data_IF_925523800495
#
_entry.id   IF_925523800495
#
_cell.length_a   1.000
_cell.length_b   1.000
_cell.length_c   1.000
_cell.angle_alpha   90.00
_cell.angle_beta   90.00
_cell.angle_gamma   90.00
#
_symmetry.space_group_name_H-M   'P 1'
#
loop_
_entity.id
_entity.type
_entity.pdbx_description
1 polymer ?
#
# COMPACT_ATOMS: atom_id res chain seq x y z
N UNK A 1 8.29 -1.52 11.84
CA UNK A 1 6.57 -1.63 11.63
C UNK A 1 6.74 -2.28 10.08
N UNK A 2 5.70 -3.30 9.71
CA UNK A 2 6.10 -4.00 8.11
C UNK A 2 4.45 -3.59 8.09
N UNK A 3 4.30 -2.86 6.93
CA UNK A 3 2.44 -3.03 6.37
C UNK A 3 2.63 -3.05 5.02
N UNK A 4 1.76 -4.38 4.67
CA UNK A 4 1.41 -4.60 3.36
C UNK A 4 -0.02 -4.37 3.00
N UNK A 5 0.29 -3.90 1.56
CA UNK A 5 -1.20 -4.01 0.40
C UNK A 5 -2.16 -4.62 0.58
N UNK A 6 -3.06 -4.73 0.48
CA UNK A 6 -4.18 -6.10 -0.36
C UNK A 6 -5.29 -5.31 -0.65
N UNK A 7 -5.22 -6.12 -1.96
CA UNK A 7 -6.73 -6.32 -2.58
C UNK A 7 -7.32 -7.34 -3.25
N UNK A 8 -8.09 -7.79 -3.38
CA UNK A 8 -8.91 -9.27 -4.09
C UNK A 8 -9.20 -8.97 -4.67
N UNK A 9 -9.51 -7.67 -5.48
CA UNK A 9 -9.91 -7.15 -6.81
C UNK A 9 -9.00 -6.83 -7.75
N UNK A 10 -9.62 -7.00 -8.90
CA UNK A 10 -8.10 -6.45 -10.24
C UNK A 10 -7.69 -5.49 -10.34
N UNK A 11 -6.96 -4.92 -10.54
CA UNK A 11 -5.82 -3.94 -10.34
C UNK A 11 -6.52 -2.67 -10.49
N UNK A 12 -5.91 -1.45 -10.28
CA UNK A 12 -6.40 -0.37 -10.39
C UNK A 12 -7.08 0.42 -9.13
N UNK A 13 -7.10 -0.34 -8.24
CA UNK A 13 -7.63 0.16 -6.83
C UNK A 13 -7.16 1.25 -6.08
N UNK A 14 -5.72 1.52 -6.74
CA UNK A 14 -5.29 2.40 -6.11
C UNK A 14 -4.09 2.00 -5.10
N UNK A 15 -3.82 0.94 -4.89
CA UNK A 15 -3.01 0.11 -4.01
C UNK A 15 -1.23 1.13 -4.27
N UNK A 16 -1.00 0.89 -4.91
CA UNK A 16 0.55 1.81 -5.57
C UNK A 16 0.64 3.16 -5.03
N UNK A 17 -0.60 3.54 -6.03
CA UNK A 17 -0.50 4.83 -5.29
C UNK A 17 -0.66 5.37 -3.79
N UNK A 18 -1.41 5.28 -3.03
CA UNK A 18 -1.24 4.85 -1.67
C UNK A 18 -0.36 4.72 -0.55
N UNK A 19 0.48 4.02 -1.47
CA UNK A 19 1.61 2.98 -0.85
C UNK A 19 3.04 3.66 -1.10
N UNK A 20 3.13 4.27 -1.91
CA UNK A 20 3.85 6.10 -2.23
C UNK A 20 3.16 6.79 -1.76
N UNK A 21 2.22 7.42 -2.22
CA UNK A 21 2.03 8.92 -0.90
C UNK A 21 2.19 8.53 0.56
N UNK A 22 1.51 7.34 1.22
CA UNK A 22 1.98 6.96 2.60
C UNK A 22 3.27 7.03 2.93
N UNK A 23 4.34 6.13 2.28
CA UNK A 23 5.82 6.04 2.36
C UNK A 23 6.32 7.40 2.20
N UNK A 24 6.08 8.70 1.17
CA UNK A 24 6.39 9.54 1.07
C UNK A 24 6.33 10.47 2.27
N UNK A 25 4.86 10.31 3.14
CA UNK A 25 4.72 11.34 4.26
C UNK A 25 4.89 10.68 5.17
N UNK A 26 5.09 9.39 6.03
CA UNK A 26 6.48 8.81 6.70
C UNK A 26 7.17 9.37 6.94
N UNK A 27 8.20 9.01 5.45
CA UNK A 27 9.17 9.15 5.52
C UNK A 27 10.12 10.64 6.18
N UNK A 28 8.58 11.64 6.23
CA UNK A 28 9.25 13.03 6.88
C UNK A 28 9.32 12.77 8.58
N UNK A 29 8.62 11.53 9.11
CA UNK A 29 9.09 11.14 10.33
C UNK A 29 9.92 10.58 10.85
N UNK A 30 9.42 8.67 9.77
CA UNK A 30 10.55 7.94 10.11
C UNK A 30 11.54 7.32 9.21
N UNK A 31 12.46 6.64 9.13
CA UNK A 31 13.32 5.79 7.98
C UNK A 31 12.14 4.64 7.33
N UNK A 32 12.17 4.85 6.28
CA UNK A 32 11.22 4.39 5.48
C UNK A 32 11.94 3.74 4.27
N UNK A 33 11.23 2.56 4.17
CA UNK A 33 11.10 1.48 2.75
C UNK A 33 9.76 1.11 2.04
N UNK A 34 9.86 1.45 0.99
CA UNK A 34 9.14 1.11 -0.07
C UNK A 34 9.43 -0.42 -0.51
N UNK A 35 8.94 -1.37 -0.92
CA UNK A 35 8.99 -2.46 -0.99
C UNK A 35 8.13 -2.60 -2.46
N UNK A 36 8.50 -2.96 -3.28
CA UNK A 36 7.49 -2.85 -4.71
C UNK A 36 7.45 -4.65 -5.18
N UNK A 37 6.67 -5.21 -4.77
CA UNK A 37 6.68 -6.56 -5.17
C UNK A 37 5.56 -6.66 -6.24
N UNK A 38 5.48 -5.84 -6.96
CA UNK A 38 4.52 -5.97 -8.20
C UNK A 38 5.46 -6.28 -9.52
N UNK A 39 5.05 -6.68 -10.32
CA UNK A 39 5.49 -7.47 -11.51
C UNK A 39 5.52 -5.93 -12.80
N UNK A 40 4.90 -4.84 -12.79
CA UNK A 40 4.64 -4.04 -13.65
C UNK A 40 5.92 -2.95 -13.11
N UNK A 41 6.11 -2.76 -11.63
CA UNK A 41 7.01 -1.54 -11.25
C UNK A 41 6.43 -1.01 -10.87
N UNK A 42 5.23 -0.69 -10.58
CA UNK A 42 4.61 0.45 -10.31
C UNK A 42 4.50 1.44 -9.16
N UNK A 43 5.53 0.79 -8.30
CA UNK A 43 6.10 2.33 -6.81
C UNK A 43 7.32 2.75 -7.64
N UNK A 44 8.09 1.52 -8.43
CA UNK A 44 9.20 1.96 -8.91
C UNK A 44 9.28 2.87 -9.91
N UNK A 45 8.13 2.86 -10.80
CA UNK A 45 7.74 3.60 -11.52
C UNK A 45 7.56 5.50 -10.78
N UNK A 46 6.59 5.17 -10.50
CA UNK A 46 6.22 6.98 -9.60
C UNK A 46 7.29 7.61 -8.68
N UNK A 47 8.30 6.35 -8.63
CA UNK A 47 9.33 7.16 -7.64
C UNK A 47 10.72 8.14 -8.27
N UNK A 48 11.01 6.40 -9.12
CA UNK A 48 12.23 7.11 -10.00
C UNK A 48 12.01 6.96 -11.41
N UNK A 49 10.99 7.06 -12.23
CA UNK A 49 10.86 6.57 -13.45
C UNK A 49 11.08 5.26 -13.93
N UNK A 50 12.63 5.25 -14.61
CA UNK A 50 12.82 4.18 -15.09
C UNK A 50 14.64 3.72 -14.40
N UNK A 51 14.38 3.07 -13.32
CA UNK A 51 15.20 2.50 -12.29
C UNK A 51 16.12 1.34 -13.15
N UNK A 52 17.73 1.13 -12.98
CA UNK A 52 18.27 0.56 -13.48
C UNK A 52 18.32 -1.01 -12.40
N UNK A 53 18.45 -2.04 -13.10
CA UNK A 53 18.73 -3.09 -12.44
C UNK A 53 19.89 -3.23 -11.41
N UNK A 54 20.08 -3.57 -10.36
CA UNK A 54 19.48 -5.13 -10.16
C UNK A 54 18.03 -4.64 -9.23
N UNK A 55 17.20 -5.74 -10.07
CA UNK A 55 15.60 -5.42 -9.40
C UNK A 55 15.79 -6.26 -8.17
N UNK A 56 14.45 -6.20 -7.81
CA UNK A 56 14.21 -6.75 -6.02
C UNK A 56 14.11 -8.29 -6.78
N UNK A 57 13.75 -8.86 -7.72
CA UNK A 57 13.21 -10.56 -7.91
C UNK A 57 14.67 -10.61 -8.40
N UNK A 58 15.88 -10.15 -8.54
CA UNK A 58 17.40 -10.69 -9.31
C UNK A 58 17.91 -10.62 -7.80
N UNK A 59 18.45 -9.40 -7.06
CA UNK A 59 19.20 -9.61 -6.40
C UNK A 59 18.06 -8.40 -5.27
N UNK A 60 17.67 -8.74 -3.91
CA UNK A 60 17.23 -8.18 -2.72
C UNK A 60 17.83 -6.83 -2.49
N UNK A 61 19.00 -7.46 -1.70
CA UNK A 61 19.87 -6.41 -1.49
C UNK A 61 20.77 -5.32 -2.25
N UNK A 62 21.24 -5.53 -3.45
CA UNK A 62 21.29 -4.60 -4.67
C UNK A 62 19.99 -3.72 -5.18
N UNK A 63 18.71 -3.92 -4.78
CA UNK A 63 17.75 -3.53 -5.46
C UNK A 63 17.53 -2.07 -4.81
N UNK A 64 18.03 -1.78 -3.43
CA UNK A 64 17.70 -0.46 -2.64
C UNK A 64 18.36 0.96 -3.67
N UNK A 65 17.22 1.59 -3.59
CA UNK A 65 18.12 2.69 -4.53
C UNK A 65 17.03 4.25 -3.20
N UNK A 66 17.93 4.86 -2.99
CA UNK A 66 17.59 6.13 -2.32
C UNK A 66 16.98 7.13 -3.31
N UNK A 67 15.52 7.65 -2.82
CA UNK A 67 15.12 8.64 -3.49
C UNK A 67 15.35 10.22 -2.15
N UNK A 68 15.46 11.25 -2.95
CA UNK A 68 15.26 12.33 -2.03
C UNK A 68 14.77 13.63 -2.67
N UNK A 69 13.82 14.12 -2.75
CA UNK A 69 13.48 15.45 -2.48
C UNK A 69 12.96 16.12 -1.62
N UNK A 70 12.83 17.36 -2.25
CA UNK A 70 12.36 18.54 -0.82
C UNK A 70 12.66 18.29 0.38
N UNK A 71 14.00 17.58 1.10
CA UNK A 71 14.06 17.23 2.31
C UNK A 71 13.64 15.49 2.42
N UNK A 72 12.46 15.55 1.67
CA UNK A 72 12.52 13.78 2.12
C UNK A 72 13.20 12.65 1.32
N UNK A 73 13.15 11.78 2.02
CA UNK A 73 13.75 10.47 2.32
C UNK A 73 13.81 9.26 2.41
N UNK A 74 13.18 9.14 0.95
CA UNK A 74 12.32 7.33 0.88
C UNK A 74 13.42 6.96 0.20
N UNK A 75 13.60 5.52 0.73
CA UNK A 75 14.33 4.14 0.38
C UNK A 75 13.18 3.24 -0.85
N UNK A 76 13.98 2.76 -1.76
CA UNK A 76 12.72 1.71 -2.45
C UNK A 76 13.48 0.65 -3.17
N UNK A 77 12.80 -0.62 -2.49
CA UNK A 77 13.62 -1.90 -3.36
C UNK A 77 12.77 -1.73 -4.94
N UNK A 78 13.57 -1.82 -5.71
CA UNK A 78 12.84 -1.51 -7.47
C UNK A 78 12.89 -3.05 -8.06
N UNK A 79 11.43 -2.97 -8.67
CA UNK A 79 11.22 -4.24 -9.19
C UNK A 79 10.92 -3.98 -10.70
N UNK A 80 10.62 -4.90 -11.37
CA UNK A 80 10.48 -4.75 -12.97
C UNK A 80 10.09 -5.94 -13.14
N UNK A 81 9.41 -6.75 -13.19
CA UNK A 81 8.86 -8.66 -13.99
C UNK A 81 8.39 -9.26 -12.10
N UNK A 82 7.55 -9.89 -13.02
CA UNK A 82 7.04 -10.93 -12.10
C UNK A 82 8.42 -11.71 -10.42
N UNK A 83 7.74 -11.28 -9.27
CA UNK A 83 8.87 -12.11 -8.41
C UNK A 83 8.86 -13.87 -8.86
N UNK A 84 10.02 -14.83 -9.00
CA UNK A 84 9.92 -15.75 -9.03
C UNK A 84 10.28 -16.46 -8.29
N UNK A 85 11.04 -16.03 -6.94
CA UNK A 85 11.15 -16.37 -5.58
C UNK A 85 11.00 -15.17 -4.24
N UNK A 86 9.53 -15.54 -3.63
CA UNK A 86 9.15 -14.46 -2.95
C UNK A 86 9.22 -14.57 -1.54
N UNK A 87 9.96 -15.75 -1.46
CA UNK A 87 10.87 -16.41 -0.06
C UNK A 87 11.91 -15.43 0.32
N UNK A 88 12.65 -15.34 -1.14
CA UNK A 88 13.97 -14.55 -0.69
C UNK A 88 13.83 -13.56 -0.58
N UNK A 89 12.97 -12.66 -0.94
CA UNK A 89 12.41 -11.30 -0.70
C UNK A 89 11.78 -11.18 0.96
N UNK A 90 10.97 -12.25 1.09
CA UNK A 90 11.08 -12.21 2.94
C UNK A 90 11.72 -12.25 3.52
N UNK A 91 12.86 -12.75 3.09
CA UNK A 91 14.06 -13.10 4.11
C UNK A 91 14.57 -11.50 4.54
N UNK A 92 14.93 -10.87 2.64
CA UNK A 92 15.27 -9.35 2.41
C UNK A 92 14.79 -8.55 3.29
N UNK A 93 13.36 -8.73 3.52
CA UNK A 93 11.94 -7.68 4.51
C UNK A 93 12.25 -8.02 5.79
N UNK A 94 12.71 -9.09 5.99
CA UNK A 94 12.81 -9.39 7.81
C UNK A 94 14.15 -9.07 8.11
N UNK A 95 15.64 -8.87 7.03
CA UNK A 95 16.79 -8.24 7.43
C UNK A 95 16.72 -6.52 7.68
N UNK A 96 15.94 -5.98 6.50
CA UNK A 96 15.48 -4.85 6.19
C UNK A 96 14.93 -4.07 7.29
N UNK A 97 14.13 -4.78 7.90
CA UNK A 97 13.26 -4.41 9.52
C UNK A 97 14.09 -4.06 10.67
N UNK A 98 14.77 -4.53 10.81
CA UNK A 98 16.12 -4.24 11.55
C UNK A 98 16.70 -2.82 11.25
N UNK A 99 16.29 -2.23 10.09
CA UNK A 99 17.32 -0.99 9.71
C UNK A 99 16.41 0.01 9.44
N UNK A 100 14.95 -0.19 9.29
CA UNK A 100 13.96 0.83 8.61
C UNK A 100 12.88 0.46 9.88
N UNK A 101 12.67 1.73 10.40
CA UNK A 101 11.25 2.13 11.26
C UNK A 101 9.61 1.54 10.35
N UNK A 102 9.59 1.98 8.87
CA UNK A 102 8.54 2.02 9.02
C UNK A 102 9.14 0.85 7.31
N UNK A 103 8.16 -0.17 7.06
CA UNK A 103 8.06 -0.60 5.87
C UNK A 103 6.66 -0.91 4.53
N UNK A 104 6.90 -0.77 3.65
CA UNK A 104 5.98 -0.55 3.14
C UNK A 104 5.76 -1.84 1.89
N UNK A 105 5.07 -2.28 2.14
CA UNK A 105 5.19 -3.94 0.78
C UNK A 105 3.93 -3.56 -0.10
N UNK A 106 4.28 -2.90 -1.44
CA UNK A 106 3.06 -2.83 -2.37
C UNK A 106 3.12 -4.57 -3.16
N UNK A 107 2.20 -4.69 -2.50
CA UNK A 107 1.99 -6.21 -3.17
C UNK A 107 0.82 -6.44 -4.63
N UNK A 108 0.97 -6.54 -5.71
CA UNK A 108 0.10 -6.81 -6.63
C UNK A 108 -1.33 -7.42 -6.17
N UNK A 109 -2.33 -7.15 -7.15
CA UNK A 109 -3.75 -7.68 -7.04
C UNK A 109 -4.03 -8.89 -7.02
N UNK A 110 -4.34 -9.84 -5.86
CA UNK A 110 -4.30 -11.37 -5.35
C UNK A 110 -6.17 -11.48 -5.30
N UNK A 111 -5.62 -11.71 -6.82
CA UNK A 111 -7.16 -12.08 -7.68
C UNK A 111 -7.76 -13.53 -7.45
N UNK A 112 -6.90 -14.45 -7.40
CA UNK A 112 -7.07 -16.09 -7.25
C UNK A 112 -6.41 -17.04 -5.66
N UNK A 113 -6.56 -17.53 -5.69
CA UNK A 113 -5.83 -18.67 -4.24
C UNK A 113 -4.14 -18.83 -4.87
N UNK A 114 -3.53 -19.15 -5.84
CA UNK A 114 -2.29 -19.09 -6.51
C UNK A 114 -1.61 -18.02 -5.85
N UNK A 115 -2.55 -16.88 -6.40
CA UNK A 115 -1.50 -15.43 -5.84
C UNK A 115 -1.74 -14.79 -4.71
N UNK A 116 -2.59 -15.69 -3.73
CA UNK A 116 -2.35 -15.28 -2.31
C UNK A 116 -1.44 -16.23 -1.85
N UNK A 117 -1.42 -17.68 -2.29
CA UNK A 117 -0.36 -18.68 -1.55
C UNK A 117 1.02 -17.85 -2.17
N UNK A 118 1.06 -17.31 -3.20
CA UNK A 118 2.86 -17.21 -3.37
C UNK A 118 3.04 -15.73 -2.95
N UNK A 119 2.21 -14.57 -2.59
CA UNK A 119 2.33 -13.86 -1.59
C UNK A 119 2.12 -13.94 -0.42
N UNK A 120 1.94 -15.09 0.04
CA UNK A 120 1.45 -15.04 1.72
C UNK A 120 2.86 -15.22 2.31
N UNK A 121 4.23 -15.05 2.36
CA UNK A 121 5.38 -15.14 2.63
C UNK A 121 5.57 -13.30 2.98
N UNK A 122 5.44 -12.72 1.99
CA UNK A 122 5.28 -11.50 2.40
C UNK A 122 3.79 -10.87 3.49
N UNK A 123 2.56 -11.42 3.03
CA UNK A 123 1.65 -11.39 3.76
C UNK A 123 2.07 -11.26 5.67
N UNK A 124 2.32 -12.70 6.21
CA UNK A 124 2.73 -13.52 7.31
C UNK A 124 3.64 -11.94 7.55
N UNK A 125 4.54 -11.39 7.04
CA UNK A 125 5.56 -10.36 7.88
C UNK A 125 5.10 -9.36 8.65
N UNK A 126 3.61 -9.16 7.64
CA UNK A 126 3.05 -7.68 7.95
C UNK A 126 2.62 -7.96 9.62
N UNK A 127 2.70 -6.65 10.49
CA UNK A 127 2.00 -6.02 11.28
C UNK A 127 0.31 -5.59 11.41
N UNK A 128 0.37 -5.05 10.12
CA UNK A 128 -0.57 -4.41 9.41
C UNK A 128 -0.65 -4.38 8.04
N UNK A 129 -1.95 -5.05 7.79
CA UNK A 129 -2.72 -5.12 6.35
C UNK A 129 -3.39 -4.30 5.83
N UNK A 130 -2.90 -3.12 5.37
CA UNK A 130 -3.47 -1.96 4.33
C UNK A 130 -4.65 -2.88 3.51
N UNK A 131 -6.19 -3.37 3.57
CA UNK A 131 -6.86 -3.02 2.13
C UNK A 131 -7.36 -2.05 1.82
N UNK A 132 -6.91 -2.27 -0.02
CA UNK A 132 -7.62 -0.94 -1.12
C UNK A 132 -8.81 -1.36 -1.44
N UNK A 133 -10.18 -1.10 -1.27
CA UNK A 133 -10.76 -1.15 -2.20
C UNK A 133 -11.93 0.03 -2.59
N UNK A 134 -12.50 -0.18 -3.79
CA UNK A 134 -13.35 0.50 -4.12
C UNK A 134 -14.82 0.72 -3.84
N UNK A 135 -15.43 1.54 -3.94
CA UNK A 135 -16.77 1.47 -3.53
C UNK A 135 -17.56 1.04 -4.74
N UNK A 136 -17.79 -0.23 -4.80
CA UNK A 136 -18.64 -1.13 -5.60
C UNK A 136 -18.50 -1.88 -5.10
N UNK A 137 -19.62 -3.49 -5.50
CA UNK A 137 -19.85 -4.56 -5.17
C UNK A 137 -18.65 -5.37 -5.04
N UNK A 138 -18.49 -5.48 -5.98
CA UNK A 138 -17.09 -6.69 -6.02
C UNK A 138 -15.82 -6.56 -5.62
N UNK A 139 -15.36 -5.25 -5.49
CA UNK A 139 -13.82 -5.13 -4.98
C UNK A 139 -14.09 -4.89 -3.37
N UNK A 140 -15.34 -5.21 -2.43
CA UNK A 140 -15.87 -4.96 -1.40
C UNK A 140 -15.84 -5.99 -0.96
N UNK A 141 -16.57 -7.46 -1.68
CA UNK A 141 -16.79 -8.56 -1.62
C UNK A 141 -15.47 -9.33 -1.27
N UNK A 142 -14.42 -9.12 -2.94
CA UNK A 142 -13.12 -9.55 -2.92
C UNK A 142 -11.83 -9.24 -1.76
N UNK A 143 -11.58 -7.93 -1.38
CA UNK A 143 -11.12 -7.48 -0.25
C UNK A 143 -11.75 -7.31 1.33
N UNK A 144 -12.59 -7.45 1.74
CA UNK A 144 -12.92 -7.34 3.43
C UNK A 144 -12.54 -8.75 3.94
N UNK A 145 -11.10 -9.04 4.17
CA UNK A 145 -11.02 -10.15 5.17
C UNK A 145 -10.23 -9.94 6.43
N UNK A 146 -9.81 -11.05 7.02
CA UNK A 146 -9.33 -10.84 8.43
C UNK A 146 -7.85 -11.43 7.76
N UNK A 147 -6.41 -11.44 8.24
CA UNK A 147 -5.59 -11.74 8.15
C UNK A 147 -4.69 -12.26 9.30
N UNK A 148 -5.18 -13.31 9.73
CA UNK A 148 -4.72 -14.17 11.05
C UNK A 148 -4.32 -12.58 12.41
N UNK A 149 -5.40 -12.97 12.56
CA UNK A 149 -5.20 -11.83 14.02
C UNK A 149 -4.38 -10.38 13.47
N UNK A 150 -3.88 -10.32 12.42
CA UNK A 150 -3.11 -8.99 12.21
C UNK A 150 -4.40 -7.70 12.24
N UNK A 151 -3.66 -6.82 12.46
CA UNK A 151 -4.51 -5.58 12.18
C UNK A 151 -4.80 -5.11 10.76
N UNK A 152 -5.95 -5.21 11.00
CA UNK A 152 -6.44 -4.46 9.42
C UNK A 152 -6.75 -2.75 9.05
N UNK A 153 -6.39 -2.13 8.28
CA UNK A 153 -6.57 -0.53 8.06
C UNK A 153 -7.21 -0.98 6.60
N UNK A 154 -8.68 -0.22 6.13
CA UNK A 154 -9.54 -0.42 5.09
C UNK A 154 -9.37 1.32 4.34
N UNK A 155 -8.71 1.45 3.33
CA UNK A 155 -8.83 2.35 2.39
C UNK A 155 -9.91 2.06 1.19
N UNK A 156 -10.91 2.79 2.05
CA UNK A 156 -12.29 2.80 0.79
C UNK A 156 -11.65 4.06 -0.44
N UNK A 157 -11.42 3.69 -1.71
CA UNK A 157 -10.66 4.52 -2.27
C UNK A 157 -11.27 4.82 -3.62
N UNK A 158 -11.75 6.32 -3.94
CA UNK A 158 -12.16 6.21 -5.58
C UNK A 158 -11.44 6.51 -5.84
N UNK A 159 -10.86 6.00 -6.95
CA UNK A 159 -9.86 6.23 -8.54
C UNK A 159 -10.54 6.88 -9.14
N UNK A 160 -12.09 7.09 -9.10
CA UNK A 160 -12.83 7.18 -10.22
C UNK A 160 -13.61 8.43 -9.31
N UNK A 161 -14.58 9.05 -10.24
CA UNK A 161 -15.67 9.66 -9.74
C UNK A 161 -16.33 8.66 -9.34
N UNK A 162 -16.98 9.11 -8.22
CA UNK A 162 -18.59 8.24 -7.74
C UNK A 162 -19.27 9.15 -6.67
N UNK A 163 -20.59 8.79 -7.23
CA UNK A 163 -21.63 9.35 -6.11
C UNK A 163 -21.67 9.46 -5.07
N UNK A 164 -21.95 10.08 -3.94
CA UNK A 164 -21.69 10.26 -2.73
C UNK A 164 -22.45 9.57 -2.06
N UNK A 165 -23.73 9.13 -2.50
CA UNK A 165 -24.57 8.05 -1.61
C UNK A 165 -23.70 6.72 -1.56
N UNK A 166 -23.23 6.49 -3.10
CA UNK A 166 -22.04 5.21 -2.64
C UNK A 166 -21.63 5.10 -1.90
N UNK A 167 -20.73 6.26 -1.70
CA UNK A 167 -20.01 6.29 -0.94
C UNK A 167 -20.00 5.83 -0.04
N UNK A 168 -20.82 6.82 0.87
CA UNK A 168 -21.56 6.84 2.53
C UNK A 168 -22.22 5.22 2.23
N UNK A 169 -22.70 4.48 1.14
CA UNK A 169 -23.07 3.23 1.80
C UNK A 169 -21.92 2.50 2.04
N UNK A 170 -20.95 2.33 1.20
CA UNK A 170 -20.23 1.26 1.43
C UNK A 170 -19.17 1.23 2.67
N UNK A 171 -19.29 3.11 2.65
CA UNK A 171 -18.39 3.40 4.24
C UNK A 171 -18.69 2.82 5.09
N UNK A 172 -20.48 3.07 5.10
CA UNK A 172 -21.15 2.46 6.57
C UNK A 172 -21.28 0.67 6.38
N UNK A 173 -20.72 0.17 5.41
CA UNK A 173 -20.65 -1.83 5.08
C UNK A 173 -19.20 -1.85 5.99
N UNK A 174 -18.56 -1.24 5.41
CA UNK A 174 -16.47 -0.94 5.89
C UNK A 174 -17.19 -0.93 7.57
N UNK A 175 -17.83 0.51 8.14
CA UNK A 175 -17.36 0.63 9.45
C UNK A 175 -18.10 -0.80 9.86
N UNK A 176 -19.07 -1.40 9.73
CA UNK A 176 -20.33 -2.62 10.05
C UNK A 176 -18.63 -3.62 9.75
N UNK A 177 -18.43 -3.76 8.59
CA UNK A 177 -16.85 -4.57 8.85
C UNK A 177 -15.55 -4.70 10.40
N UNK A 178 -15.15 -3.31 10.41
CA UNK A 178 -14.24 -2.98 11.42
C UNK A 178 -15.23 -3.44 12.70
N UNK A 179 -16.43 -3.15 13.13
CA UNK A 179 -17.04 -3.08 14.05
C UNK A 179 -17.16 -4.53 14.59
N UNK A 180 -17.28 -5.82 13.85
CA UNK A 180 -17.30 -7.06 13.80
C UNK A 180 -15.78 -7.61 13.89
N UNK A 181 -14.91 -6.96 13.38
CA UNK A 181 -13.57 -7.53 13.25
C UNK A 181 -12.70 -7.14 14.50
N UNK A 182 -13.22 -6.19 15.11
CA UNK A 182 -12.49 -5.63 16.42
C UNK A 182 -13.34 -6.17 17.84
N UNK A 183 -14.80 -7.00 17.39
CA UNK A 183 -15.68 -7.73 18.50
C UNK A 183 -14.79 -8.64 18.47
N UNK A 184 -14.43 -9.60 17.68
CA UNK A 184 -13.21 -10.66 17.39
C UNK A 184 -11.73 -10.57 18.09
N UNK A 185 -11.38 -9.28 18.86
CA UNK A 185 -10.17 -8.43 19.24
C UNK A 185 -9.31 -8.23 18.53
N UNK A 186 -9.53 -8.28 17.17
CA UNK A 186 -8.63 -7.93 15.63
C UNK A 186 -9.08 -6.46 15.55
N UNK A 187 -7.94 -5.47 15.73
CA UNK A 187 -7.84 -3.64 15.19
C UNK A 187 -8.13 -3.54 13.83
N UNK A 188 -9.50 -2.71 13.93
CA UNK A 188 -9.80 -2.42 12.40
C UNK A 188 -10.14 -1.04 12.43
N UNK A 189 -9.49 -0.90 11.50
CA UNK A 189 -9.97 0.58 11.42
C UNK A 189 -9.70 0.97 9.67
N UNK A 190 -10.77 2.35 9.29
CA UNK A 190 -10.86 2.72 7.70
C UNK A 190 -10.66 4.12 7.33
N UNK A 191 -10.58 4.47 6.47
CA UNK A 191 -10.42 5.76 5.95
C UNK A 191 -11.02 5.87 4.82
N UNK A 192 -11.82 7.24 4.04
CA UNK A 192 -11.98 6.97 2.86
C UNK A 192 -10.96 8.16 2.11
N UNK A 193 -10.60 7.61 1.07
CA UNK A 193 -9.73 8.35 0.05
C UNK A 193 -10.90 9.28 -0.76
N UNK A 194 -10.77 10.27 -1.10
CA UNK A 194 -11.46 10.80 -2.52
C UNK A 194 -11.11 10.96 -3.39
N UNK A 195 -12.13 10.82 -4.03
CA UNK A 195 -11.42 11.43 -5.96
C UNK A 195 -10.37 12.62 -6.33
N UNK A 196 -9.25 12.39 -6.53
CA UNK A 196 -8.78 13.23 -6.68
C UNK A 196 -8.02 13.19 -8.42
N UNK A 197 -8.68 14.15 -9.43
CA UNK A 197 -8.30 14.06 -11.08
C UNK A 197 -6.77 14.08 -11.10
N UNK A 198 -6.07 15.25 -9.78
CA UNK A 198 -4.47 14.84 -10.36
C UNK A 198 -3.97 14.08 -10.41
N UNK A 199 -4.50 12.83 -9.59
CA UNK A 199 -3.62 11.62 -9.13
C UNK A 199 -3.74 11.26 -10.15
N UNK A 200 -4.27 10.96 -11.49
CA UNK A 200 -4.84 9.98 -12.36
C UNK A 200 -3.81 10.75 -13.44
N UNK A 201 -3.40 11.94 -13.05
CA UNK A 201 -2.28 12.06 -14.11
C UNK A 201 -0.71 12.34 -13.64
N UNK A 202 -0.70 12.03 -12.57
CA UNK A 202 0.62 11.37 -11.99
C UNK A 202 1.75 10.53 -13.03
N UNK A 203 2.67 11.08 -13.14
CA UNK A 203 3.37 10.24 -14.24
C UNK A 203 4.43 9.66 -13.28
N UNK A 204 5.33 9.14 -13.69
CA UNK A 204 6.66 8.91 -13.45
C UNK A 204 7.45 10.39 -12.87
N UNK A 205 7.87 9.78 -11.66
CA UNK A 205 9.17 10.63 -10.91
C UNK A 205 8.19 11.58 -9.84
N UNK A 206 7.11 11.56 -9.73
CA UNK A 206 5.83 11.93 -8.59
C UNK A 206 6.30 11.62 -7.05
N UNK A 207 7.44 12.12 -6.60
CA UNK A 207 7.84 12.63 -5.22
C UNK A 207 7.20 13.28 -4.45
N UNK A 208 6.68 14.22 -5.45
CA UNK A 208 5.82 15.39 -4.68
C UNK A 208 4.02 15.29 -5.10
N UNK A 209 3.97 14.12 -5.05
CA UNK A 209 2.57 13.69 -5.02
C UNK A 209 1.71 14.54 -4.05
N UNK A 210 1.96 14.89 -3.18
CA UNK A 210 1.25 15.58 -2.35
C UNK A 210 0.89 17.30 -2.65
N UNK A 211 1.90 17.63 -3.29
CA UNK A 211 2.33 19.07 -3.55
C UNK A 211 0.92 19.38 -5.31
N UNK A 212 0.73 17.98 -5.67
CA UNK A 212 -0.52 18.47 -6.73
C UNK A 212 -1.96 17.62 -6.82
N UNK A 213 -1.96 17.14 -5.50
CA UNK A 213 -3.11 16.90 -5.31
C UNK A 213 -4.53 17.64 -4.76
N UNK A 214 -5.00 18.01 -4.15
CA UNK A 214 -6.38 18.04 -3.47
C UNK A 214 -5.87 18.32 -2.04
N UNK A 215 -6.18 19.30 -1.08
CA UNK A 215 -6.04 18.58 0.41
C UNK A 215 -6.91 18.34 0.92
N UNK A 216 -7.97 17.55 0.23
CA UNK A 216 -9.11 16.72 0.37
C UNK A 216 -8.32 15.46 0.52
N UNK A 217 -7.37 15.44 -0.83
CA UNK A 217 -6.99 13.83 -1.40
C UNK A 217 -5.47 13.63 0.11
N UNK A 218 -4.76 14.91 0.60
CA UNK A 218 -4.01 14.80 1.06
C UNK A 218 -4.10 14.66 2.96
N UNK A 219 -5.28 15.38 3.16
CA UNK A 219 -5.66 15.15 4.66
C UNK A 219 -6.17 13.71 5.00
N UNK A 220 -6.38 13.23 3.71
CA UNK A 220 -7.02 11.69 3.41
C UNK A 220 -5.78 11.05 3.83
N UNK A 221 -4.54 11.11 3.05
CA UNK A 221 -3.33 10.19 3.11
C UNK A 221 -2.49 10.67 4.35
N UNK A 222 -2.54 11.99 5.28
CA UNK A 222 -2.13 12.17 6.04
C UNK A 222 -2.72 11.23 7.21
N UNK A 223 -3.87 11.01 7.44
CA UNK A 223 -5.21 10.24 8.30
C UNK A 223 -4.92 8.59 7.98
N UNK A 224 -4.72 8.53 7.16
CA UNK A 224 -4.09 6.88 6.74
C UNK A 224 -2.98 6.46 7.09
N UNK A 225 -1.80 7.14 6.89
CA UNK A 225 -0.60 7.34 7.36
C UNK A 225 -0.43 7.45 9.07
N UNK A 226 -1.26 8.28 9.70
CA UNK A 226 -1.65 8.63 11.25
C UNK A 226 -1.46 7.42 11.66
N UNK A 227 -2.93 6.61 11.33
CA UNK A 227 -3.82 5.07 11.67
C UNK A 227 -2.75 4.18 11.25
N UNK A 228 -1.84 3.99 10.32
CA UNK A 228 -1.06 2.86 9.98
C UNK A 228 0.12 3.37 10.88
N UNK A 229 1.07 4.31 11.19
CA UNK A 229 1.95 4.67 12.34
C UNK A 229 1.20 4.21 13.59
N UNK A 230 0.03 4.20 14.12
CA UNK A 230 -0.31 3.76 15.56
C UNK A 230 0.23 2.28 15.96
N UNK A 231 0.71 2.33 16.91
CA UNK A 231 1.16 0.94 17.76
C UNK A 231 0.19 0.36 18.23
N UNK A 232 -0.13 -0.94 18.50
CA UNK A 232 -1.25 -2.00 18.89
C UNK A 232 -1.10 -1.12 20.37
#
# INVERSE_FOLDING_TARGET
MIVATFSGSKGGTGKTTLAVSVSVVVSALVSTLLVDASAEGGATAYLLGDAPPPYLREDPERSLRRVEAEGLRVFVAVNRGALTNVEAVARAVEGWAARFEFLMLDIPALTDVDAVERYMPLLRLADTVLVVTEPNPASIEASLYTFGGKRVVVALNSPRPYPKTIVDHYARVISGFCRRTLEKGITADYVLIPYDPAVSRLGPSTFKVLNYTSEQFDSAVMRLASLLLRKK
#
